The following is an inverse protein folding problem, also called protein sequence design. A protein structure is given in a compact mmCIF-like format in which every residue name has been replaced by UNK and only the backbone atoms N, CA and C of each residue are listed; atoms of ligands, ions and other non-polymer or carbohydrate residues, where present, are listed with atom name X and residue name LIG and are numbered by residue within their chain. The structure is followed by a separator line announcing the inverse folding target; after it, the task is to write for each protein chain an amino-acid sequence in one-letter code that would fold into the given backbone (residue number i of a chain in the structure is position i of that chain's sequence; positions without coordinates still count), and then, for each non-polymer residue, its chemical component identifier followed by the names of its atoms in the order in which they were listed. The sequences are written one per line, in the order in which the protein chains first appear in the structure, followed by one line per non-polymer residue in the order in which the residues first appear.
data_IF_785501035904
#
_entry.id   IF_785501035904
#
_cell.length_a   1.000
_cell.length_b   1.000
_cell.length_c   1.000
_cell.angle_alpha   90.00
_cell.angle_beta   90.00
_cell.angle_gamma   90.00
#
_symmetry.space_group_name_H-M   'P 1'
#
loop_
_entity.id
_entity.type
_entity.pdbx_description
1 polymer ?
#
# COMPACT_ATOMS: atom_id res chain seq x y z
N UNK A 1 19.04 -5.48 -13.82
CA UNK A 1 17.51 -5.05 -15.24
C UNK A 1 16.70 -5.04 -14.04
N UNK A 2 15.49 -4.22 -14.24
CA UNK A 2 14.68 -3.86 -13.30
C UNK A 2 13.93 -4.93 -13.03
N UNK A 3 12.96 -5.45 -12.31
CA UNK A 3 12.44 -6.11 -11.63
C UNK A 3 10.99 -5.95 -11.13
N UNK A 4 9.94 -6.81 -11.56
CA UNK A 4 8.27 -6.58 -11.05
C UNK A 4 8.27 -7.65 -10.42
N UNK A 5 8.02 -7.36 -8.89
CA UNK A 5 7.72 -8.00 -8.02
C UNK A 5 6.07 -8.24 -7.57
N UNK A 6 5.11 -9.12 -7.96
CA UNK A 6 3.51 -8.73 -6.79
C UNK A 6 3.64 -10.19 -5.85
N UNK A 7 3.31 -9.53 -4.59
CA UNK A 7 3.11 -10.10 -3.46
C UNK A 7 1.85 -9.72 -2.74
N UNK A 8 1.36 -10.98 -2.00
CA UNK A 8 0.03 -10.51 -0.94
C UNK A 8 0.17 -10.39 0.33
N UNK A 9 -0.37 -9.60 1.42
CA UNK A 9 -0.08 -9.54 2.70
C UNK A 9 -1.35 -9.47 3.14
N UNK A 10 -1.41 -10.28 4.44
CA UNK A 10 -3.28 -11.15 4.67
C UNK A 10 -3.33 -9.64 5.74
N UNK A 11 -4.91 -9.57 6.00
CA UNK A 11 -5.29 -8.66 6.26
C UNK A 11 -5.41 -8.37 7.80
N UNK A 12 -4.69 -9.68 8.65
CA UNK A 12 -4.05 -9.43 9.84
C UNK A 12 -2.97 -8.56 10.26
N UNK A 13 -2.23 -7.64 9.18
CA UNK A 13 -0.94 -7.30 8.64
C UNK A 13 -1.05 -5.90 8.40
N UNK A 14 -1.21 -4.90 9.07
CA UNK A 14 -1.04 -3.80 8.90
C UNK A 14 -0.21 -3.48 7.34
N UNK A 15 -1.30 -2.69 6.41
CA UNK A 15 -2.20 -1.93 6.21
C UNK A 15 -3.72 -2.79 6.54
N UNK A 16 -3.54 -4.17 6.22
CA UNK A 16 -4.79 -4.82 6.13
C UNK A 16 -5.84 -4.80 7.54
N UNK A 17 -5.15 -4.77 8.59
CA UNK A 17 -6.31 -4.06 9.72
C UNK A 17 -7.33 -3.13 9.81
N UNK A 18 -7.23 -2.08 8.78
CA UNK A 18 -7.35 -1.38 8.95
C UNK A 18 -8.98 -1.90 7.70
N UNK A 19 -9.04 -2.36 7.44
CA UNK A 19 -10.44 -2.53 6.72
C UNK A 19 -10.78 -4.18 6.55
N UNK A 20 -10.61 -5.10 8.07
CA UNK A 20 -11.10 -6.13 8.43
C UNK A 20 -12.56 -6.21 8.46
N UNK A 21 -12.80 -4.90 9.09
CA UNK A 21 -14.57 -4.42 9.71
C UNK A 21 -15.12 -4.01 8.41
N UNK A 22 -14.77 -4.10 7.27
CA UNK A 22 -15.89 -3.47 5.77
C UNK A 22 -15.87 -4.53 5.15
N UNK A 23 -17.32 -4.69 4.79
CA UNK A 23 -17.37 -5.64 3.17
C UNK A 23 -17.49 -4.92 2.28
N UNK A 24 -16.91 -5.23 1.19
CA UNK A 24 -17.20 -4.70 -0.26
C UNK A 24 -17.05 -3.55 -0.80
N UNK A 25 -15.09 -3.17 0.99
CA UNK A 25 -14.39 -2.11 0.61
C UNK A 25 -13.55 -2.20 -0.23
N UNK A 26 -12.79 -1.57 -1.16
CA UNK A 26 -11.63 -1.61 -1.83
C UNK A 26 -10.66 -0.18 -1.68
N UNK A 27 -9.36 -0.52 -1.63
CA UNK A 27 -8.87 0.87 -1.21
C UNK A 27 -7.72 0.67 -2.25
N UNK A 28 -7.09 1.56 -3.17
CA UNK A 28 -6.23 1.33 -3.98
C UNK A 28 -5.04 2.45 -3.56
N UNK A 29 -4.06 2.34 -2.49
CA UNK A 29 -2.93 2.73 -2.74
C UNK A 29 -2.59 3.47 -3.77
N UNK A 30 -2.79 5.10 -4.03
CA UNK A 30 -1.99 5.75 -4.99
C UNK A 30 -0.58 6.57 -4.90
N UNK A 31 -0.29 6.66 -3.82
CA UNK A 31 1.33 7.26 -3.27
C UNK A 31 1.79 7.28 -2.48
N UNK A 32 2.67 6.70 -1.86
CA UNK A 32 3.26 6.78 -0.67
C UNK A 32 4.62 7.92 -0.22
N UNK A 33 4.30 9.06 0.15
CA UNK A 33 5.29 9.99 0.23
C UNK A 33 5.69 10.08 1.88
N UNK A 34 7.29 9.52 1.53
CA UNK A 34 8.42 10.11 2.55
C UNK A 34 8.36 11.24 3.67
N UNK A 35 8.08 11.42 4.37
CA UNK A 35 8.11 12.63 5.98
C UNK A 35 9.53 12.85 6.98
N UNK A 36 9.55 13.55 7.07
CA UNK A 36 10.34 13.46 8.73
C UNK A 36 10.14 12.76 10.11
N UNK A 37 8.07 12.91 9.81
CA UNK A 37 7.95 12.48 11.09
C UNK A 37 7.18 10.86 10.91
N UNK A 38 7.29 10.35 9.65
CA UNK A 38 6.50 8.92 8.89
C UNK A 38 5.92 9.25 7.71
N UNK A 39 5.24 8.55 7.59
CA UNK A 39 4.72 8.06 5.73
C UNK A 39 3.74 8.82 5.80
N UNK A 40 3.68 9.61 4.44
CA UNK A 40 1.70 10.25 4.76
C UNK A 40 1.28 9.29 2.80
N UNK A 41 0.30 8.16 3.07
CA UNK A 41 -0.37 7.97 1.76
C UNK A 41 -1.39 8.85 1.36
N UNK A 42 -1.44 8.28 -0.01
CA UNK A 42 -2.71 8.98 -0.56
C UNK A 42 -3.32 7.70 -1.05
N UNK A 43 -4.62 7.27 -0.75
CA UNK A 43 -5.39 6.11 -1.37
C UNK A 43 -6.95 6.42 -1.31
N UNK A 44 -6.90 5.70 -2.41
CA UNK A 44 -8.55 5.72 -2.90
C UNK A 44 -9.13 5.16 -2.23
N UNK A 45 -10.61 5.09 -2.07
CA UNK A 45 -11.50 4.44 -1.18
C UNK A 45 -12.60 4.15 -2.43
N UNK A 46 -13.15 3.53 -2.77
CA UNK A 46 -14.61 2.80 -2.99
C UNK A 46 -15.57 2.54 -2.54
N UNK A 47 -17.12 2.70 -2.66
CA UNK A 47 -17.96 2.15 -2.49
C UNK A 47 -18.06 2.15 -0.43
N UNK A 48 -17.60 3.28 -0.56
CA UNK A 48 -18.17 3.40 0.89
C UNK A 48 -18.09 5.24 1.43
N UNK A 49 -19.44 5.46 2.27
CA UNK A 49 -19.43 6.59 2.54
C UNK A 49 -18.37 6.98 3.48
N UNK A 50 -18.32 8.36 2.93
CA UNK A 50 -17.44 9.09 3.56
C UNK A 50 -17.88 9.21 5.21
N UNK A 51 -18.07 9.23 6.26
CA UNK A 51 -18.73 9.72 7.30
C UNK A 51 -18.12 8.09 7.93
N UNK A 52 -17.97 7.03 7.04
CA UNK A 52 -18.30 5.75 8.23
C UNK A 52 -16.87 5.40 7.54
N UNK A 53 -15.92 5.92 6.52
CA UNK A 53 -14.63 6.16 5.98
C UNK A 53 -14.04 6.83 7.52
N UNK A 54 -14.50 7.78 7.73
CA UNK A 54 -13.57 9.05 8.88
C UNK A 54 -13.51 8.03 10.18
N UNK A 55 -14.78 7.52 10.48
CA UNK A 55 -15.06 6.80 11.78
C UNK A 55 -13.65 5.93 12.26
N UNK A 56 -13.83 4.55 10.96
CA UNK A 56 -13.16 3.63 11.35
C UNK A 56 -11.61 3.83 11.45
N UNK A 57 -11.22 4.66 10.07
CA UNK A 57 -10.07 5.06 10.24
C UNK A 57 -9.72 5.80 11.86
N UNK A 58 -10.40 6.76 12.25
CA UNK A 58 -10.05 7.31 13.38
C UNK A 58 -9.96 6.35 14.31
N UNK A 59 -10.68 5.66 14.50
CA UNK A 59 -10.13 4.39 15.57
C UNK A 59 -8.92 3.37 15.47
N UNK A 60 -8.34 3.69 14.21
CA UNK A 60 -7.32 2.84 14.29
C UNK A 60 -6.04 3.35 14.77
N UNK A 61 -5.18 2.31 15.77
CA UNK A 61 -4.38 3.03 16.14
C UNK A 61 -3.28 3.68 15.50
N UNK A 62 -2.52 2.75 14.26
CA UNK A 62 -2.01 3.49 13.04
C UNK A 62 -2.23 4.74 12.70
N UNK A 63 -3.31 4.60 12.23
CA UNK A 63 -3.38 6.26 11.63
C UNK A 63 -3.71 7.67 12.44
N UNK A 64 -3.45 8.49 11.55
CA UNK A 64 -4.28 10.11 12.76
C UNK A 64 -3.94 10.81 11.46
N UNK A 65 -5.21 11.68 11.66
CA UNK A 65 -5.20 12.68 10.66
C UNK A 65 -5.58 12.90 8.88
N UNK A 66 -6.14 11.99 9.23
CA UNK A 66 -7.23 11.47 8.03
C UNK A 66 -7.79 12.92 7.68
N UNK A 67 -8.01 12.85 6.12
CA UNK A 67 -8.21 14.18 5.60
C UNK A 67 -8.93 13.51 4.00
N UNK A 68 -10.14 13.67 3.88
CA UNK A 68 -10.01 13.81 2.23
C UNK A 68 -9.51 14.91 1.36
N UNK A 69 -9.21 14.56 0.49
CA UNK A 69 -8.02 15.55 -0.42
C UNK A 69 -9.15 15.89 -1.58
N UNK A 70 -9.76 14.84 -2.34
CA UNK A 70 -11.31 15.45 -2.80
C UNK A 70 -11.99 14.00 -3.43
N UNK A 71 -12.93 14.09 -4.11
CA UNK A 71 -14.19 13.05 -4.23
C UNK A 71 -14.97 13.18 -5.67
N UNK A 72 -14.79 12.27 -6.03
CA UNK A 72 -15.06 12.08 -7.90
C UNK A 72 -16.23 10.67 -7.98
N UNK A 73 -17.39 11.32 -7.74
CA UNK A 73 -18.60 10.11 -7.55
C UNK A 73 -18.87 9.51 -6.22
N UNK A 74 -18.91 7.79 -6.52
CA UNK A 74 -18.25 7.47 -5.15
C UNK A 74 -16.41 7.00 -4.76
N UNK A 75 -16.11 7.15 -5.30
CA UNK A 75 -14.46 7.48 -4.89
C UNK A 75 -13.94 8.85 -4.24
N UNK A 76 -13.32 8.27 -3.49
CA UNK A 76 -12.76 9.43 -2.22
C UNK A 76 -11.20 9.21 -2.34
N UNK A 77 -10.57 10.45 -2.78
CA UNK A 77 -9.13 10.13 -2.71
C UNK A 77 -9.25 11.10 -1.03
N UNK A 78 -8.13 10.37 -0.57
CA UNK A 78 -7.96 10.48 1.19
C UNK A 78 -6.36 10.54 1.23
N UNK A 79 -6.00 11.50 2.09
CA UNK A 79 -4.49 10.91 3.17
C UNK A 79 -4.65 11.16 4.07
N UNK A 80 -3.65 10.37 4.97
CA UNK A 80 -3.50 10.17 6.44
C UNK A 80 -2.26 10.30 6.95
N UNK A 81 -1.84 10.32 8.16
CA UNK A 81 -0.59 10.44 8.74
C UNK A 81 -0.24 8.97 9.32
N UNK A 82 0.29 8.22 8.89
CA UNK A 82 0.97 6.64 9.46
C UNK A 82 1.74 7.05 10.78
N UNK A 83 1.60 6.29 11.62
CA UNK A 83 2.26 6.64 13.17
C UNK A 83 3.89 5.66 12.60
N UNK A 84 4.77 6.32 12.76
CA UNK A 84 6.24 5.26 12.57
C UNK A 84 6.54 3.95 13.36
N UNK A 85 5.63 4.29 14.65
CA UNK A 85 5.53 2.98 15.48
C UNK A 85 5.37 1.88 14.79
N UNK A 86 4.09 1.74 13.79
CA UNK A 86 4.01 0.44 12.96
C UNK A 86 4.91 0.39 11.89
N UNK A 87 6.17 0.16 12.19
CA UNK A 87 7.02 -0.32 10.98
C UNK A 87 6.35 -1.45 10.20
N UNK A 88 5.52 -0.88 9.72
CA UNK A 88 5.03 -1.78 8.52
C UNK A 88 5.28 -1.65 7.42
N UNK A 89 4.77 -2.46 6.22
CA UNK A 89 5.10 -3.15 4.41
C UNK A 89 5.50 -1.19 4.06
N UNK A 90 4.72 -0.32 4.65
CA UNK A 90 4.73 1.28 3.56
C UNK A 90 5.85 1.81 4.26
N UNK A 91 6.58 1.46 5.30
CA UNK A 91 7.91 1.85 5.82
C UNK A 91 8.52 1.45 5.02
N UNK A 92 8.84 -0.26 4.75
CA UNK A 92 9.87 -0.67 4.06
C UNK A 92 9.95 -0.02 2.53
N UNK A 93 8.48 -0.06 1.64
CA UNK A 93 8.44 0.42 0.59
C UNK A 93 8.73 1.85 0.61
N UNK A 94 8.59 2.93 1.86
CA UNK A 94 8.93 4.06 1.50
C UNK A 94 10.56 4.51 1.75
N UNK A 95 11.21 3.21 2.39
CA UNK A 95 12.99 3.44 2.75
C UNK A 95 13.81 2.50 2.05
N UNK A 96 13.15 2.08 0.67
CA UNK A 96 13.86 0.95 -0.02
C UNK A 96 14.02 1.75 -1.50
N UNK A 97 14.82 1.24 -2.35
CA UNK A 97 14.89 1.73 -3.79
C UNK A 97 14.14 1.18 -4.38
N UNK A 98 12.75 1.16 -4.45
CA UNK A 98 11.72 0.39 -4.95
C UNK A 98 10.39 1.40 -4.92
N UNK A 99 10.16 1.26 -6.65
CA UNK A 99 9.00 1.79 -6.62
C UNK A 99 7.52 0.77 -6.36
N UNK A 100 6.59 1.68 -5.99
CA UNK A 100 5.44 1.30 -6.26
C UNK A 100 4.95 1.06 -6.96
N UNK A 101 4.24 0.14 -7.79
CA UNK A 101 3.20 0.27 -8.77
C UNK A 101 2.04 0.43 -8.94
N UNK A 102 1.81 -0.39 -7.67
CA UNK A 102 0.13 -0.62 -7.27
C UNK A 102 -0.22 -1.44 -6.07
N UNK A 103 -1.16 -0.71 -5.53
CA UNK A 103 -1.41 -1.43 -3.96
C UNK A 103 -2.69 -1.74 -3.89
N UNK A 104 -3.49 -2.84 -3.80
CA UNK A 104 -5.24 -3.16 -2.95
C UNK A 104 -5.04 -3.64 -2.55
N UNK A 105 -5.62 -3.39 -1.18
CA UNK A 105 -6.38 -3.74 -0.65
C UNK A 105 -8.05 -4.05 -0.43
N UNK A 106 -8.41 -5.28 0.12
CA UNK A 106 -9.87 -5.77 0.10
C UNK A 106 -10.20 -6.55 2.00
N UNK A 107 -11.08 -7.06 1.70
CA UNK A 107 -10.96 -7.69 3.06
C UNK A 107 -9.94 -8.84 3.43
N UNK A 108 -9.85 -9.94 1.71
CA UNK A 108 -9.38 -10.77 1.83
C UNK A 108 -6.92 -10.38 2.07
N UNK A 109 -6.86 -9.23 2.30
CA UNK A 109 -6.02 -8.52 2.40
C UNK A 109 -5.50 -7.44 1.35
N UNK A 110 -4.26 -7.34 1.63
CA UNK A 110 -3.36 -6.35 0.34
C UNK A 110 -2.57 -7.14 -1.13
N UNK A 111 -3.02 -6.92 -2.01
CA UNK A 111 -2.10 -7.15 -3.31
C UNK A 111 -1.29 -5.86 -3.70
N UNK A 112 0.19 -6.42 -3.67
CA UNK A 112 1.38 -5.48 -4.03
C UNK A 112 1.67 -5.70 -5.18
N UNK A 113 2.20 -4.49 -6.15
CA UNK A 113 3.12 -4.81 -7.21
C UNK A 113 4.08 -3.73 -7.12
N UNK A 114 5.54 -3.98 -7.00
CA UNK A 114 6.60 -3.06 -6.86
C UNK A 114 7.39 -3.40 -8.16
N UNK A 115 8.74 -2.51 -7.94
CA UNK A 115 9.58 -2.53 -9.47
C UNK A 115 10.96 -2.01 -8.61
N UNK A 116 11.40 -3.25 -8.25
CA UNK A 116 13.02 -2.83 -8.12
C UNK A 116 14.03 -2.23 -9.41
N UNK A 117 14.58 -1.84 -9.53
CA UNK A 117 15.86 -1.49 -10.12
C UNK A 117 16.53 -2.36 -10.86
N UNK A 118 16.99 -3.37 -9.86
CA UNK A 118 17.52 -4.76 -10.19
C UNK A 118 17.06 -6.04 -8.85
N UNK A 119 17.77 -6.73 -9.09
CA UNK A 119 17.14 -8.21 -7.92
C UNK A 119 17.75 -7.77 -6.79
N UNK A 120 18.91 -7.25 -6.57
CA UNK A 120 19.46 -6.47 -5.27
C UNK A 120 18.37 -5.45 -4.77
N UNK A 121 17.46 -4.77 -4.85
CA UNK A 121 16.60 -4.14 -4.52
C UNK A 121 15.39 -4.74 -3.50
N UNK A 122 14.87 -5.51 -4.84
CA UNK A 122 14.20 -6.70 -4.29
C UNK A 122 14.32 -7.31 -3.12
N UNK A 123 15.57 -7.82 -3.20
CA UNK A 123 16.35 -8.54 -2.09
C UNK A 123 16.07 -7.74 -0.97
N UNK A 124 16.71 -6.73 -0.84
CA UNK A 124 17.12 -5.69 0.22
C UNK A 124 15.64 -5.62 0.87
N UNK A 125 14.52 -5.31 0.12
CA UNK A 125 12.93 -5.05 0.41
C UNK A 125 12.60 -6.60 0.86
N UNK A 126 12.90 -7.57 0.42
CA UNK A 126 12.31 -9.21 1.19
C UNK A 126 13.08 -9.03 2.52
N UNK A 127 14.48 -8.98 2.82
CA UNK A 127 15.04 -8.70 4.01
C UNK A 127 14.51 -7.73 5.29
N UNK A 128 14.13 -6.71 4.58
CA UNK A 128 13.56 -5.87 5.67
C UNK A 128 12.27 -6.02 6.06
N UNK A 129 10.99 -6.90 5.41
CA UNK A 129 10.21 -7.88 5.34
C UNK A 129 10.23 -8.88 6.54
N UNK A 130 11.45 -10.01 6.16
CA UNK A 130 11.86 -10.31 7.41
C UNK A 130 12.54 -10.31 8.45
N UNK A 131 13.21 -8.89 8.40
CA UNK A 131 13.86 -8.77 9.95
C UNK A 131 12.54 -8.08 10.55
N UNK A 132 11.35 -7.58 9.58
CA UNK A 132 10.33 -7.02 10.58
C UNK A 132 9.19 -7.49 10.86
N UNK A 133 9.13 -9.03 10.90
CA UNK A 133 7.77 -9.84 10.89
C UNK A 133 6.78 -9.68 10.19
N UNK A 134 6.61 -9.58 9.02
CA UNK A 134 5.95 -8.95 7.71
C UNK A 134 5.88 -10.05 7.04
N UNK A 135 4.67 -10.67 7.27
CA UNK A 135 4.93 -11.95 6.09
C UNK A 135 3.89 -11.45 4.97
N UNK A 136 5.11 -11.59 3.60
CA UNK A 136 4.87 -11.30 2.52
C UNK A 136 4.93 -12.96 1.63
N UNK A 137 3.21 -12.87 0.64
CA UNK A 137 3.77 -14.12 -0.24
C UNK A 137 3.75 -13.56 -1.75
N UNK A 138 4.73 -14.15 -1.90
CA UNK A 138 5.20 -13.88 -3.25
C UNK A 138 4.19 -14.44 -4.44
N UNK A 139 3.23 -13.69 -5.17
CA UNK A 139 2.56 -14.47 -6.65
C UNK A 139 3.29 -14.35 -7.54
N UNK A 140 4.28 -13.42 -7.89
CA UNK A 140 4.90 -13.24 -9.23
C UNK A 140 6.02 -12.72 -9.26
N UNK A 141 7.08 -13.06 -9.75
CA UNK A 141 8.31 -12.07 -9.86
C UNK A 141 8.88 -12.15 -11.48
N UNK A 142 8.53 -11.17 -12.41
CA UNK A 142 9.33 -10.99 -13.70
C UNK A 142 9.90 -9.98 -13.65
N UNK A 143 10.72 -10.02 -14.80
CA UNK A 143 11.79 -8.84 -15.68
C UNK A 143 11.04 -7.73 -16.16
N UNK A 144 11.18 -6.35 -16.52
CA UNK A 144 10.52 -5.58 -16.83
C UNK A 144 11.11 -5.75 -18.54
N UNK A 145 10.21 -6.52 -19.23
CA UNK A 145 10.64 -6.09 -20.36
C UNK A 145 9.58 -5.09 -21.12
N UNK A 146 10.63 -4.78 -22.39
CA UNK A 146 10.01 -3.33 -22.84
C UNK A 146 8.12 -3.49 -23.52
N UNK A 147 7.88 -2.02 -22.99
CA UNK A 147 6.29 -2.01 -22.95
C UNK A 147 6.27 -1.90 -24.41
N UNK A 148 5.14 -3.57 -24.91
CA UNK A 148 4.35 -3.17 -25.87
C UNK A 148 4.13 -2.04 -26.44
N UNK A 149 4.87 -1.26 -27.61
CA UNK A 149 4.35 0.21 -27.71
C UNK A 149 3.07 -0.20 -28.16
N UNK A 150 1.93 0.41 -27.48
CA UNK A 150 0.64 0.50 -27.80
C UNK A 150 0.59 1.43 -29.40
N UNK A 151 0.00 0.50 -30.30
CA UNK A 151 -0.07 0.83 -31.37
C UNK A 151 -1.59 2.10 -31.48
N UNK A 152 -0.70 3.14 -31.90
CA UNK A 152 -2.00 4.28 -31.64
C UNK A 152 -2.50 3.93 -32.78
#
# INVERSE_FOLDING_TARGET
MATIVEFTVNAGQFPGTIFKNVEDVTVELERVVPKTEGVVPYFWIEDMDMADIVAQFSEHPGVRNITVVDTFGSRHLMKCKWVRKYEGILTGLAKSDIVLLSAVGTEDGWRFEIRGDDADSISTFKEYCECNDISIDITSVSALTEPEAAKS
#
